data_IF_013192431212
#
_entry.id   IF_013192431212
#
_cell.length_a   1.000
_cell.length_b   1.000
_cell.length_c   1.000
_cell.angle_alpha   90.00
_cell.angle_beta   90.00
_cell.angle_gamma   90.00
#
_symmetry.space_group_name_H-M   'P 1'
#
loop_
_entity.id
_entity.type
_entity.pdbx_description
1 polymer ?
#
# COMPACT_ATOMS: atom_id res chain seq x y z
N UNK A 1 17.86 -48.35 8.99
CA UNK A 1 18.96 -49.03 10.55
C UNK A 1 19.19 -48.34 11.49
N UNK A 2 18.59 -48.16 12.51
CA UNK A 2 19.18 -48.25 13.96
C UNK A 2 18.27 -48.86 14.82
N UNK A 3 19.36 -49.63 15.42
CA UNK A 3 17.95 -50.52 16.45
C UNK A 3 18.37 -50.08 18.07
N UNK A 4 18.24 -49.42 18.59
CA UNK A 4 18.39 -49.48 20.21
C UNK A 4 17.16 -49.97 21.35
N UNK A 5 17.63 -51.27 21.67
CA UNK A 5 16.54 -51.63 23.29
C UNK A 5 16.70 -50.70 23.97
N UNK A 6 15.55 -50.59 24.76
CA UNK A 6 15.60 -49.90 26.16
C UNK A 6 14.23 -50.01 26.89
N UNK A 7 13.65 -51.17 27.35
CA UNK A 7 12.39 -51.40 28.27
C UNK A 7 12.26 -49.99 29.55
N UNK A 8 11.24 -49.77 28.89
CA UNK A 8 10.81 -48.40 30.16
C UNK A 8 9.03 -48.14 29.87
N UNK A 9 8.45 -48.65 30.71
CA UNK A 9 7.01 -48.11 31.06
C UNK A 9 6.16 -46.89 30.04
N UNK A 10 5.24 -47.66 29.50
CA UNK A 10 4.00 -47.37 28.79
C UNK A 10 3.35 -46.01 29.55
N UNK A 11 4.53 -44.87 28.31
CA UNK A 11 4.03 -43.28 28.32
C UNK A 11 2.43 -43.23 27.63
N UNK A 12 1.00 -43.32 28.56
CA UNK A 12 -0.17 -43.28 28.18
C UNK A 12 0.05 -42.39 26.78
N UNK A 13 0.38 -42.46 25.55
CA UNK A 13 0.46 -41.42 24.55
C UNK A 13 -0.69 -40.82 24.34
N UNK A 14 -0.72 -39.32 24.94
CA UNK A 14 -1.42 -38.22 24.21
C UNK A 14 -1.63 -38.67 22.51
N UNK A 15 -3.03 -38.63 22.66
CA UNK A 15 -3.33 -38.81 21.53
C UNK A 15 -3.58 -37.18 20.95
N UNK A 16 -2.73 -36.74 20.91
CA UNK A 16 -2.04 -35.09 20.67
C UNK A 16 -1.28 -35.43 19.36
N UNK A 17 -1.30 -35.18 17.83
CA UNK A 17 -0.30 -34.74 16.89
C UNK A 17 0.03 -33.61 16.96
N UNK A 18 1.45 -33.45 17.23
CA UNK A 18 1.88 -31.85 16.78
C UNK A 18 2.40 -32.06 15.28
N UNK A 19 1.59 -30.97 14.29
CA UNK A 19 1.76 -31.60 12.88
C UNK A 19 2.78 -30.58 12.97
N UNK A 20 4.11 -30.79 12.04
CA UNK A 20 5.37 -29.59 11.84
C UNK A 20 5.22 -29.88 10.20
N UNK A 21 5.24 -28.37 9.55
CA UNK A 21 5.79 -28.85 7.86
C UNK A 21 7.37 -29.25 7.91
N UNK A 22 7.89 -29.84 7.35
CA UNK A 22 9.21 -30.00 6.68
C UNK A 22 9.10 -29.02 5.86
N UNK A 23 9.63 -28.34 5.86
CA UNK A 23 10.00 -27.20 4.20
C UNK A 23 10.69 -27.88 3.48
N UNK A 24 10.23 -28.51 2.23
CA UNK A 24 10.88 -29.49 1.05
C UNK A 24 11.27 -28.14 0.58
N UNK A 25 10.41 -26.77 0.08
CA UNK A 25 10.89 -25.75 -1.26
C UNK A 25 10.57 -24.77 -0.95
N UNK A 26 11.23 -23.47 -0.72
CA UNK A 26 10.56 -22.19 -0.41
C UNK A 26 10.65 -21.05 -1.56
N UNK A 27 9.81 -20.64 -1.99
CA UNK A 27 9.54 -19.72 -3.92
C UNK A 27 9.12 -18.76 -3.21
N UNK A 28 9.86 -17.76 -3.35
CA UNK A 28 9.88 -16.03 -3.46
C UNK A 28 9.23 -15.21 -4.52
N UNK A 29 8.01 -15.13 -4.40
CA UNK A 29 7.06 -14.74 -5.37
C UNK A 29 7.44 -13.44 -5.61
N UNK A 30 8.19 -12.64 -4.94
CA UNK A 30 8.92 -11.14 -5.42
C UNK A 30 10.14 -11.02 -6.10
N UNK A 31 10.71 -12.38 -6.53
CA UNK A 31 11.84 -12.40 -7.73
C UNK A 31 11.97 -13.22 -8.81
N UNK A 32 10.84 -13.21 -9.51
CA UNK A 32 10.92 -13.69 -10.34
C UNK A 32 10.65 -12.79 -11.82
N UNK A 33 11.44 -11.68 -11.80
CA UNK A 33 11.55 -11.36 -12.88
C UNK A 33 12.28 -11.28 -14.07
N UNK A 34 12.24 -12.70 -14.33
CA UNK A 34 12.60 -13.69 -15.85
C UNK A 34 12.31 -13.86 -16.11
N UNK A 35 11.55 -13.17 -17.99
CA UNK A 35 10.93 -14.10 -19.19
C UNK A 35 11.72 -15.50 -19.11
N UNK A 36 11.44 -16.63 -18.94
CA UNK A 36 12.38 -17.21 -19.16
C UNK A 36 11.71 -18.15 -20.78
N UNK A 37 11.94 -17.84 -21.50
CA UNK A 37 11.49 -18.52 -22.88
C UNK A 37 11.93 -19.95 -22.96
N UNK A 38 11.99 -20.93 -21.74
CA UNK A 38 11.88 -22.25 -22.05
C UNK A 38 11.32 -23.15 -21.09
N UNK A 39 10.09 -23.84 -21.55
CA UNK A 39 10.31 -25.48 -21.54
C UNK A 39 9.16 -25.79 -22.53
N UNK A 40 9.19 -26.73 -23.19
CA UNK A 40 8.37 -27.05 -24.34
C UNK A 40 6.98 -28.19 -23.79
N UNK A 41 5.72 -28.06 -24.07
CA UNK A 41 4.59 -28.96 -24.00
C UNK A 41 3.57 -29.51 -23.05
N UNK A 42 2.98 -28.00 -22.95
CA UNK A 42 0.76 -28.80 -22.43
C UNK A 42 0.01 -27.99 -22.48
N UNK A 43 -0.42 -27.81 -23.71
CA UNK A 43 -1.88 -27.53 -23.68
C UNK A 43 -2.17 -25.73 -24.30
N UNK A 44 -2.89 -25.44 -25.13
CA UNK A 44 -2.98 -24.00 -26.06
C UNK A 44 -4.32 -23.57 -24.88
N UNK A 45 -3.26 -22.88 -23.79
CA UNK A 45 -4.32 -21.64 -23.13
C UNK A 45 -3.13 -20.96 -22.87
N UNK A 46 -2.29 -20.32 -23.48
CA UNK A 46 -0.73 -19.55 -23.62
C UNK A 46 -1.14 -18.45 -22.19
N UNK A 47 -0.54 -19.20 -21.38
CA UNK A 47 0.01 -18.19 -19.87
C UNK A 47 0.87 -17.46 -20.05
N UNK A 48 0.91 -16.10 -20.05
CA UNK A 48 1.69 -15.53 -19.85
C UNK A 48 2.52 -15.13 -18.49
N UNK A 49 3.33 -15.49 -17.91
CA UNK A 49 3.98 -14.85 -16.86
C UNK A 49 4.03 -13.48 -16.63
N UNK A 50 3.46 -12.66 -15.71
CA UNK A 50 3.95 -11.25 -15.69
C UNK A 50 4.00 -11.19 -13.90
N UNK A 51 5.25 -10.40 -14.08
CA UNK A 51 5.17 -10.50 -12.60
C UNK A 51 4.43 -11.23 -11.45
N UNK A 52 5.01 -12.63 -11.63
CA UNK A 52 4.97 -14.06 -10.87
C UNK A 52 3.63 -13.85 -10.60
N UNK A 53 2.69 -13.42 -11.33
CA UNK A 53 0.91 -13.94 -11.74
C UNK A 53 1.05 -14.59 -13.09
N UNK A 54 0.06 -15.46 -12.95
CA UNK A 54 -0.34 -16.57 -14.60
C UNK A 54 -1.22 -15.60 -14.57
N UNK A 55 -1.08 -14.53 -16.03
CA UNK A 55 -1.80 -14.05 -16.46
C UNK A 55 -2.51 -14.30 -17.96
N UNK A 56 -3.66 -15.25 -18.13
CA UNK A 56 -4.30 -15.45 -19.17
C UNK A 56 -4.55 -14.21 -20.49
N UNK A 57 -3.93 -15.00 -21.20
CA UNK A 57 -4.11 -14.00 -22.63
C UNK A 57 -5.93 -13.49 -23.01
N UNK A 58 -6.65 -14.44 -22.53
CA UNK A 58 -7.69 -13.71 -22.43
C UNK A 58 -8.32 -12.66 -22.33
N UNK A 59 -7.86 -12.56 -20.82
CA UNK A 59 -8.02 -11.01 -19.82
C UNK A 59 -7.18 -10.56 -20.16
N UNK A 60 -5.68 -10.30 -20.95
CA UNK A 60 -4.72 -9.66 -21.28
C UNK A 60 -5.89 -8.42 -22.06
N UNK A 61 -6.09 -9.32 -23.44
CA UNK A 61 -7.36 -8.94 -24.69
C UNK A 61 -8.48 -7.93 -24.30
N UNK A 62 -9.12 -8.21 -23.18
CA UNK A 62 -10.07 -8.00 -22.56
C UNK A 62 -9.48 -6.32 -21.81
N UNK A 63 -8.42 -6.64 -21.17
CA UNK A 63 -7.78 -5.24 -20.34
C UNK A 63 -7.74 -4.50 -21.35
N UNK A 64 -7.09 -4.56 -22.81
CA UNK A 64 -6.59 -3.96 -23.78
C UNK A 64 -8.25 -3.33 -24.30
N UNK A 65 -8.92 -3.88 -24.41
CA UNK A 65 -10.57 -3.30 -24.97
C UNK A 65 -10.70 -2.48 -24.13
N UNK A 66 -10.51 -2.96 -22.84
CA UNK A 66 -10.88 -1.42 -21.89
C UNK A 66 -10.04 -0.46 -21.87
N UNK A 67 -9.23 -0.64 -22.38
CA UNK A 67 -8.04 0.59 -22.34
C UNK A 67 -8.05 1.21 -23.67
N UNK A 68 -8.57 0.85 -24.51
CA UNK A 68 -8.75 1.99 -25.66
C UNK A 68 -10.00 2.74 -25.71
N UNK A 69 -11.34 2.29 -24.61
CA UNK A 69 -12.15 3.19 -24.10
C UNK A 69 -12.31 4.65 -23.42
N UNK A 70 -12.48 5.39 -25.02
CA UNK A 70 -12.97 7.05 -24.43
C UNK A 70 -12.99 7.53 -22.52
N UNK A 71 -13.97 6.36 -22.00
CA UNK A 71 -14.51 6.87 -20.97
C UNK A 71 -14.02 5.69 -20.14
N UNK A 72 -12.70 5.21 -19.83
CA UNK A 72 -12.14 4.58 -19.15
C UNK A 72 -12.03 5.03 -17.16
N UNK A 73 -11.54 6.10 -17.27
CA UNK A 73 -11.25 6.84 -16.25
C UNK A 73 -12.35 7.24 -15.67
N UNK A 74 -13.48 7.35 -16.51
CA UNK A 74 -15.24 7.42 -15.51
C UNK A 74 -15.43 6.10 -14.94
N UNK A 75 -15.26 5.23 -16.14
CA UNK A 75 -16.01 3.76 -15.81
C UNK A 75 -15.40 3.38 -14.57
N UNK A 76 -13.68 3.51 -14.10
CA UNK A 76 -13.13 2.78 -13.38
C UNK A 76 -13.61 3.85 -12.11
N UNK A 77 -13.83 5.28 -11.96
CA UNK A 77 -14.70 6.25 -10.99
C UNK A 77 -15.45 4.97 -10.40
N UNK A 78 -16.52 5.27 -11.53
CA UNK A 78 -18.04 4.31 -11.26
C UNK A 78 -17.88 2.95 -10.71
N UNK A 79 -17.37 2.18 -11.16
CA UNK A 79 -16.78 1.08 -10.41
C UNK A 79 -16.12 1.01 -9.45
N UNK A 80 -15.38 1.87 -8.99
CA UNK A 80 -14.64 1.77 -7.39
C UNK A 80 -15.50 1.80 -6.59
N UNK A 81 -16.69 2.71 -6.27
CA UNK A 81 -17.50 2.48 -5.50
C UNK A 81 -18.72 2.91 -5.10
N UNK A 82 -19.42 1.28 -6.08
CA UNK A 82 -21.01 1.80 -6.83
C UNK A 82 -22.19 1.95 -5.46
N UNK A 83 -21.47 1.60 -4.40
CA UNK A 83 -22.79 1.90 -3.21
C UNK A 83 -22.42 3.27 -2.28
N UNK A 84 -21.80 4.06 -3.16
CA UNK A 84 -21.81 5.36 -2.80
C UNK A 84 -22.21 6.35 -3.65
N UNK A 85 -23.33 7.14 -3.00
CA UNK A 85 -23.55 8.22 -4.82
C UNK A 85 -22.96 9.47 -4.56
N UNK A 86 -22.27 9.90 -5.83
CA UNK A 86 -21.69 11.06 -5.88
C UNK A 86 -20.26 11.23 -5.57
N UNK A 87 -19.73 12.55 -5.20
CA UNK A 87 -18.47 12.24 -5.28
C UNK A 87 -16.90 11.35 -6.18
N UNK A 88 -17.52 11.64 -6.95
CA UNK A 88 -16.54 11.38 -8.47
C UNK A 88 -15.63 12.32 -8.41
N UNK A 89 -14.81 13.18 -7.47
CA UNK A 89 -13.65 13.86 -7.74
C UNK A 89 -13.13 12.97 -6.64
N UNK A 90 -13.84 12.76 -5.52
CA UNK A 90 -13.60 12.05 -4.24
C UNK A 90 -12.72 11.12 -4.72
N UNK A 91 -13.86 9.55 -5.15
CA UNK A 91 -13.33 8.62 -6.34
C UNK A 91 -12.45 8.64 -6.39
N UNK A 92 -12.12 9.61 -7.89
CA UNK A 92 -11.29 9.77 -8.66
C UNK A 92 -9.75 9.93 -7.86
N UNK A 93 -9.46 10.79 -6.87
CA UNK A 93 -8.27 10.64 -6.01
C UNK A 93 -8.17 9.82 -5.32
N UNK A 94 -9.30 9.23 -4.69
CA UNK A 94 -8.98 7.48 -4.34
C UNK A 94 -8.26 6.29 -5.84
N UNK A 95 -8.42 6.50 -6.76
CA UNK A 95 -8.50 5.70 -7.73
C UNK A 95 -6.90 5.78 -8.40
N UNK A 96 -7.04 7.35 -8.16
CA UNK A 96 -5.19 7.70 -8.50
C UNK A 96 -4.08 7.28 -7.41
N UNK A 97 -4.63 7.23 -6.42
CA UNK A 97 -3.59 7.12 -4.81
C UNK A 97 -3.62 5.13 -5.33
N UNK A 98 -4.52 4.66 -5.36
CA UNK A 98 -4.19 3.45 -5.90
C UNK A 98 -3.29 2.82 -6.86
N UNK A 99 -3.49 3.37 -8.20
CA UNK A 99 -2.20 3.67 -9.39
C UNK A 99 -1.02 3.80 -8.64
N UNK A 100 -0.97 4.86 -7.85
CA UNK A 100 0.26 5.41 -7.59
C UNK A 100 0.64 6.16 -8.39
N UNK A 101 2.17 6.79 -8.65
CA UNK A 101 2.46 7.89 -9.38
C UNK A 101 4.00 6.85 -10.06
N UNK A 102 4.61 7.13 -11.30
CA UNK A 102 5.47 6.24 -12.00
C UNK A 102 6.87 6.37 -11.25
N UNK A 103 7.84 5.30 -10.70
CA UNK A 103 8.82 5.26 -10.21
C UNK A 103 10.02 5.47 -10.76
N UNK A 104 10.60 6.89 -10.34
CA UNK A 104 11.80 7.06 -11.40
C UNK A 104 12.85 6.25 -11.13
N UNK A 105 12.89 6.04 -9.67
CA UNK A 105 14.71 5.23 -9.65
C UNK A 105 14.82 3.87 -10.54
N UNK A 106 13.35 3.20 -10.97
CA UNK A 106 13.79 2.51 -12.05
C UNK A 106 14.05 3.03 -13.28
N UNK A 107 14.31 4.52 -13.79
CA UNK A 107 14.31 4.57 -14.99
C UNK A 107 16.00 5.09 -14.68
N UNK A 108 16.54 5.40 -14.03
CA UNK A 108 17.96 5.60 -13.75
C UNK A 108 18.86 4.02 -13.66
N UNK A 109 18.08 2.60 -14.05
CA UNK A 109 18.23 1.20 -14.30
C UNK A 109 18.74 1.11 -15.31
N UNK A 110 18.03 1.87 -16.31
CA UNK A 110 18.00 1.50 -17.56
C UNK A 110 17.54 0.19 -18.08
N UNK A 111 16.57 -0.67 -17.17
CA UNK A 111 15.47 -1.90 -17.54
C UNK A 111 14.75 -1.72 -18.11
N UNK A 112 13.93 -0.27 -18.17
CA UNK A 112 12.42 0.08 -18.78
C UNK A 112 12.02 0.46 -19.70
N UNK A 113 13.47 0.96 -20.47
CA UNK A 113 13.48 1.64 -22.00
C UNK A 113 12.62 1.23 -23.39
N UNK A 114 12.73 -0.25 -23.19
CA UNK A 114 12.18 -0.83 -24.29
C UNK A 114 10.53 -1.31 -24.54
N UNK A 115 9.46 -0.66 -23.39
CA UNK A 115 8.11 -1.16 -23.80
C UNK A 115 7.37 -0.56 -24.19
N UNK A 116 7.59 0.72 -24.38
CA UNK A 116 6.09 2.00 -25.05
C UNK A 116 7.16 3.05 -25.92
N UNK A 117 8.29 2.86 -26.94
CA UNK A 117 8.57 3.93 -27.47
C UNK A 117 8.98 2.69 -28.88
N UNK A 118 7.81 2.24 -29.32
CA UNK A 118 8.33 2.05 -30.93
C UNK A 118 7.19 2.93 -31.85
N UNK A 119 7.77 4.24 -31.71
CA UNK A 119 7.27 5.39 -32.74
C UNK A 119 8.31 6.18 -32.99
N UNK A 120 8.17 6.45 -34.39
CA UNK A 120 9.79 6.30 -35.19
C UNK A 120 10.16 7.46 -34.74
N UNK A 121 11.50 7.57 -34.68
CA UNK A 121 12.86 8.25 -34.64
C UNK A 121 12.98 7.97 -35.91
N UNK A 122 12.68 9.26 -36.60
CA UNK A 122 13.43 9.88 -37.97
C UNK A 122 13.68 11.16 -37.40
N UNK A 123 15.07 11.42 -37.86
CA UNK A 123 15.63 12.45 -37.97
C UNK A 123 16.46 12.95 -36.33
N UNK A 124 17.92 12.99 -36.43
CA UNK A 124 18.18 13.15 -35.41
C UNK A 124 19.14 14.65 -35.28
N UNK A 125 18.67 14.86 -34.09
CA UNK A 125 19.69 16.33 -33.46
C UNK A 125 20.40 16.27 -32.24
N UNK A 126 21.52 15.95 -32.37
CA UNK A 126 22.59 15.77 -31.35
C UNK A 126 22.45 17.09 -30.40
N UNK A 127 22.06 17.11 -29.44
CA UNK A 127 21.35 18.29 -28.39
C UNK A 127 22.61 17.29 -27.53
N UNK A 128 23.17 18.62 -27.03
CA UNK A 128 24.84 17.91 -25.99
C UNK A 128 23.93 17.62 -24.40
N UNK A 129 23.61 16.69 -23.88
CA UNK A 129 22.62 16.21 -22.77
C UNK A 129 23.44 15.99 -21.44
N UNK A 130 23.71 17.32 -21.41
CA UNK A 130 24.44 18.08 -20.17
C UNK A 130 24.06 17.09 -18.95
N UNK A 131 24.93 15.92 -18.45
CA UNK A 131 25.20 15.18 -17.20
C UNK A 131 23.94 15.32 -16.18
N UNK A 132 22.85 14.64 -16.42
CA UNK A 132 21.68 14.35 -15.65
C UNK A 132 22.16 14.07 -13.69
N UNK A 133 21.87 15.00 -13.61
CA UNK A 133 22.36 15.40 -12.01
C UNK A 133 21.30 14.35 -11.48
N UNK A 134 21.46 13.29 -10.37
CA UNK A 134 20.65 12.09 -9.84
C UNK A 134 19.40 13.10 -9.48
N UNK A 135 18.43 13.09 -10.30
CA UNK A 135 17.32 13.33 -10.10
C UNK A 135 17.21 12.96 -8.60
N UNK A 136 16.18 14.41 -7.76
CA UNK A 136 16.08 13.72 -6.51
C UNK A 136 15.53 12.65 -6.11
N UNK A 137 15.81 12.41 -5.15
CA UNK A 137 14.76 10.56 -5.11
C UNK A 137 13.10 11.08 -4.81
N UNK A 138 12.48 11.43 -5.85
CA UNK A 138 10.99 11.98 -5.36
C UNK A 138 10.23 10.63 -5.38
N UNK A 139 9.64 10.19 -4.22
CA UNK A 139 8.32 9.21 -4.33
C UNK A 139 7.36 9.37 -4.99
N UNK A 140 6.82 8.29 -5.65
CA UNK A 140 5.98 8.46 -6.42
C UNK A 140 4.50 7.74 -5.69
N UNK A 141 4.34 7.94 -4.62
CA UNK A 141 3.22 7.41 -3.83
C UNK A 141 2.61 8.93 -3.40
N UNK A 142 1.00 8.79 -3.74
CA UNK A 142 0.20 9.67 -3.49
C UNK A 142 -0.63 9.12 -1.83
N UNK A 143 -0.49 10.17 -1.00
CA UNK A 143 -0.74 10.03 -0.42
C UNK A 143 -2.68 10.86 -0.08
N UNK A 144 -3.23 10.63 0.43
CA UNK A 144 -4.98 11.57 0.43
C UNK A 144 -5.56 11.94 1.74
N UNK A 145 -6.08 12.81 1.83
CA UNK A 145 -6.77 12.98 3.30
C UNK A 145 -8.53 13.59 3.06
N UNK A 146 -9.27 12.96 3.45
CA UNK A 146 -10.46 13.05 3.60
C UNK A 146 -10.88 13.85 4.43
N UNK A 147 -11.78 14.77 4.52
CA UNK A 147 -12.37 15.49 5.80
C UNK A 147 -13.67 16.20 5.33
N UNK A 148 -14.97 15.38 6.18
CA UNK A 148 -16.17 16.06 6.26
C UNK A 148 -16.64 15.49 7.36
N UNK A 149 -17.84 16.16 6.71
CA UNK A 149 -19.61 15.92 7.69
C UNK A 149 -19.37 14.82 7.98
N UNK A 150 -19.86 13.92 9.71
CA UNK A 150 -20.56 12.83 9.64
C UNK A 150 -21.02 12.27 8.80
N UNK A 151 -21.66 11.07 8.53
CA UNK A 151 -22.80 10.20 7.47
C UNK A 151 -22.55 10.26 5.83
N UNK A 152 -21.11 11.26 5.53
CA UNK A 152 -20.62 11.31 4.09
C UNK A 152 -20.10 10.07 3.64
N UNK A 153 -20.81 8.65 4.32
CA UNK A 153 -19.77 7.42 3.45
C UNK A 153 -18.43 7.51 4.04
N UNK A 154 -17.45 8.18 4.15
CA UNK A 154 -15.83 8.20 4.22
C UNK A 154 -15.19 6.97 4.57
N UNK A 155 -15.54 6.55 6.21
CA UNK A 155 -15.31 5.18 6.31
C UNK A 155 -16.10 3.72 5.44
N UNK A 156 -16.80 4.07 4.90
CA UNK A 156 -17.41 2.79 4.36
C UNK A 156 -16.83 2.80 2.67
N UNK A 157 -16.13 4.18 2.04
CA UNK A 157 -15.45 4.35 0.94
C UNK A 157 -14.17 4.10 1.54
N UNK A 158 -13.11 3.97 2.92
CA UNK A 158 -12.26 3.28 3.04
C UNK A 158 -11.83 1.91 3.12
N UNK A 159 -13.22 1.48 3.71
CA UNK A 159 -13.75 -0.28 3.69
C UNK A 159 -13.16 -0.53 2.01
N UNK A 160 -14.19 -0.29 1.72
CA UNK A 160 -13.86 -0.58 -0.12
C UNK A 160 -12.89 -0.76 -0.90
N UNK A 161 -12.03 0.27 -0.35
CA UNK A 161 -10.40 0.87 -1.02
C UNK A 161 -9.73 -0.83 -0.45
N UNK A 162 -9.96 -0.85 1.15
CA UNK A 162 -8.80 -1.99 1.27
C UNK A 162 -8.97 -3.29 0.89
N UNK A 163 -10.64 -3.47 0.42
CA UNK A 163 -10.43 -5.09 -0.61
C UNK A 163 -10.72 -4.84 -1.84
N UNK A 164 -10.25 -3.74 -2.52
CA UNK A 164 -9.93 -4.07 -3.78
C UNK A 164 -8.39 -3.81 -3.98
N UNK A 165 -7.87 -3.21 -2.54
CA UNK A 165 -6.23 -2.96 -2.87
C UNK A 165 -5.53 -4.21 -2.39
N UNK A 166 -4.61 -4.15 -3.55
CA UNK A 166 -3.61 -5.55 -3.43
C UNK A 166 -3.46 -5.73 -1.89
N UNK A 167 -2.87 -4.84 -1.20
CA UNK A 167 -2.40 -4.86 -0.17
C UNK A 167 -3.10 -3.49 0.78
N UNK A 168 -4.35 -3.60 1.47
CA UNK A 168 -4.75 -3.08 1.42
C UNK A 168 -4.80 -3.14 3.21
N UNK A 169 -4.47 -2.30 4.19
CA UNK A 169 -4.58 -2.15 5.36
C UNK A 169 -5.75 -1.51 6.40
N UNK A 170 -6.54 -1.51 7.37
CA UNK A 170 -7.13 -0.59 7.83
C UNK A 170 -7.03 -0.71 8.95
N UNK A 171 -7.24 0.78 9.54
CA UNK A 171 -7.14 1.32 10.97
C UNK A 171 -7.86 2.36 11.46
N UNK A 172 -8.12 2.23 12.65
CA UNK A 172 -8.82 2.94 13.13
C UNK A 172 -7.96 4.14 14.32
N UNK A 173 -7.91 5.20 14.25
CA UNK A 173 -6.79 6.24 14.58
C UNK A 173 -7.26 6.51 16.22
N UNK A 174 -8.56 6.11 16.13
CA UNK A 174 -8.77 5.83 18.10
C UNK A 174 -8.68 4.42 18.76
N UNK A 175 -8.50 3.02 17.78
CA UNK A 175 -7.72 2.21 17.98
C UNK A 175 -6.32 1.60 18.13
N UNK A 176 -5.51 2.80 17.09
CA UNK A 176 -4.13 2.47 16.95
C UNK A 176 -3.27 3.49 17.86
N UNK A 177 -2.40 2.85 18.45
CA UNK A 177 -1.25 3.00 19.08
C UNK A 177 0.27 3.01 17.77
N UNK A 178 1.30 3.91 18.53
CA UNK A 178 2.43 3.72 17.64
C UNK A 178 2.94 2.75 17.52
N UNK A 179 3.11 1.49 18.64
CA UNK A 179 3.34 0.46 18.58
C UNK A 179 2.58 -0.71 17.64
N UNK A 180 1.06 -0.30 17.21
CA UNK A 180 0.65 -0.84 16.46
C UNK A 180 0.60 -0.47 15.18
N UNK A 181 0.63 1.03 15.00
CA UNK A 181 1.11 1.49 13.17
C UNK A 181 2.54 0.94 13.19
N UNK A 182 3.75 0.80 13.89
CA UNK A 182 4.86 0.89 13.06
C UNK A 182 5.34 -0.68 13.56
N UNK A 183 5.80 -1.33 14.67
CA UNK A 183 6.09 -2.49 14.81
C UNK A 183 6.48 -2.50 16.58
N UNK A 184 6.43 -3.01 17.07
CA UNK A 184 6.49 -4.11 18.32
C UNK A 184 7.12 -4.91 18.60
N UNK A 185 8.18 -4.78 20.01
CA UNK A 185 8.50 -5.79 20.47
C UNK A 185 7.88 -7.24 21.73
N UNK A 186 7.95 -8.34 20.83
CA UNK A 186 7.16 -9.27 21.56
C UNK A 186 8.14 -10.30 22.56
N UNK A 187 8.11 -10.39 23.34
CA UNK A 187 9.20 -11.39 24.14
C UNK A 187 8.12 -12.68 23.90
N UNK A 188 8.79 -13.79 23.07
CA UNK A 188 8.21 -14.92 23.29
C UNK A 188 8.70 -15.72 24.47
N UNK A 189 6.91 -16.33 25.02
CA UNK A 189 7.08 -17.24 26.36
C UNK A 189 7.62 -18.18 26.40
N UNK A 190 8.01 -19.08 24.83
CA UNK A 190 8.59 -20.07 25.03
C UNK A 190 10.15 -20.27 25.21
N UNK A 191 10.74 -19.18 24.26
CA UNK A 191 12.33 -19.08 23.66
C UNK A 191 12.79 -18.16 24.64
N UNK A 192 11.94 -17.55 25.21
CA UNK A 192 12.63 -16.09 26.22
C UNK A 192 13.14 -15.16 24.96
N UNK A 193 12.98 -15.19 23.72
CA UNK A 193 13.81 -14.20 22.64
C UNK A 193 12.79 -13.34 22.10
N UNK A 194 13.16 -11.83 21.90
CA UNK A 194 12.47 -10.95 21.47
C UNK A 194 12.57 -11.43 20.12
N UNK A 195 11.37 -10.98 19.74
CA UNK A 195 10.94 -11.50 18.34
C UNK A 195 10.17 -9.86 18.15
N UNK A 196 10.53 -8.95 16.32
CA UNK A 196 9.63 -8.21 16.39
C UNK A 196 8.54 -8.80 15.69
N UNK A 197 7.62 -7.58 15.76
CA UNK A 197 6.29 -7.75 15.11
C UNK A 197 5.91 -6.97 14.12
N UNK A 198 5.38 -6.77 12.94
CA UNK A 198 5.30 -5.66 12.07
C UNK A 198 4.14 -4.96 12.15
N UNK A 199 3.53 -3.44 12.47
CA UNK A 199 2.55 -2.85 12.34
C UNK A 199 1.99 -2.98 11.46
N UNK A 200 0.84 -1.85 11.40
CA UNK A 200 -0.40 -1.45 10.35
C UNK A 200 1.15 -1.50 9.04
N UNK A 201 1.58 -0.43 9.05
CA UNK A 201 2.06 0.34 7.78
C UNK A 201 3.45 -0.44 7.23
N UNK A 202 3.82 -1.57 8.11
CA UNK A 202 5.14 -2.38 7.32
C UNK A 202 3.88 -3.41 7.35
N UNK A 203 3.07 -3.95 7.30
CA UNK A 203 2.39 -4.58 6.94
C UNK A 203 1.85 -4.05 5.23
N UNK A 204 1.26 -3.47 5.38
CA UNK A 204 0.98 -2.36 3.98
C UNK A 204 2.10 -2.42 2.96
N UNK A 205 3.37 -2.52 2.92
CA UNK A 205 4.25 -2.35 2.20
C UNK A 205 3.78 -2.39 0.89
N UNK A 206 4.39 -1.38 0.03
CA UNK A 206 3.89 -2.02 -1.92
C UNK A 206 1.97 -1.62 -1.94
N UNK A 207 1.62 -0.97 -0.51
CA UNK A 207 -0.37 -1.50 -1.21
C UNK A 207 -0.41 -0.16 -0.34
N UNK A 208 -1.64 -0.01 0.28
CA UNK A 208 -2.37 1.51 0.86
C UNK A 208 -3.09 0.59 2.41
N UNK A 209 -2.19 1.72 2.92
CA UNK A 209 -2.80 1.85 4.51
C UNK A 209 -3.81 2.87 4.78
N UNK A 210 -5.20 2.49 4.88
CA UNK A 210 -6.06 3.39 5.04
C UNK A 210 -6.66 3.59 6.67
N UNK A 211 -6.35 4.95 7.24
CA UNK A 211 -6.40 5.40 8.24
C UNK A 211 -7.79 6.02 8.49
N UNK A 212 -8.77 5.66 9.69
CA UNK A 212 -10.04 5.91 9.83
C UNK A 212 -9.66 6.91 10.92
N UNK A 213 -10.90 7.79 11.62
CA UNK A 213 -10.84 8.85 12.73
C UNK A 213 -9.25 9.61 12.51
N UNK A 214 -9.01 9.99 11.49
CA UNK A 214 -7.69 10.67 12.17
C UNK A 214 -7.34 11.64 12.93
N UNK A 215 -8.35 12.94 12.78
CA UNK A 215 -8.43 13.15 14.08
C UNK A 215 -8.23 12.90 15.16
N UNK A 216 -8.79 12.08 15.79
CA UNK A 216 -8.61 10.90 17.26
C UNK A 216 -7.05 10.62 17.28
N UNK A 217 -6.30 10.70 16.41
CA UNK A 217 -4.47 10.25 16.74
C UNK A 217 -3.65 11.44 17.44
N UNK A 218 -3.22 11.08 18.49
CA UNK A 218 -2.87 12.10 19.72
C UNK A 218 -1.35 12.01 19.60
N UNK A 219 -0.98 10.81 19.48
CA UNK A 219 0.60 10.25 19.86
C UNK A 219 1.29 9.99 18.63
N UNK A 220 0.95 9.72 17.45
CA UNK A 220 0.71 8.57 16.57
C UNK A 220 1.52 9.75 15.29
N UNK A 221 1.17 10.44 15.15
CA UNK A 221 1.64 11.33 13.67
C UNK A 221 3.13 11.62 13.40
N UNK A 222 4.42 11.30 14.50
CA UNK A 222 5.57 11.50 13.98
C UNK A 222 6.11 10.02 13.16
N UNK A 223 5.79 8.79 13.77
CA UNK A 223 6.08 7.73 13.57
C UNK A 223 5.48 8.30 11.73
N UNK A 224 4.33 7.77 11.87
CA UNK A 224 3.52 8.11 10.20
C UNK A 224 4.29 9.19 9.37
N UNK A 225 4.98 10.41 10.04
CA UNK A 225 5.71 11.24 9.49
C UNK A 225 6.44 11.00 8.65
N UNK A 226 7.46 10.00 9.72
CA UNK A 226 8.85 9.15 8.78
C UNK A 226 8.52 8.35 7.73
N UNK A 227 7.27 7.71 8.27
CA UNK A 227 6.70 6.57 7.39
C UNK A 227 6.67 6.97 5.99
N UNK A 228 5.81 8.48 5.85
CA UNK A 228 5.63 9.23 4.51
C UNK A 228 6.48 10.12 4.26
N UNK A 229 7.43 10.23 4.46
CA UNK A 229 8.71 11.59 4.44
C UNK A 229 9.68 10.16 4.04
N UNK A 230 9.89 8.95 3.97
CA UNK A 230 11.37 8.42 3.89
C UNK A 230 10.82 7.11 3.27
N UNK A 231 9.31 6.50 3.35
CA UNK A 231 9.23 5.54 2.75
C UNK A 231 9.87 4.31 3.66
N UNK A 232 10.03 4.48 5.19
CA UNK A 232 10.54 3.91 5.75
C UNK A 232 10.67 4.14 7.48
N UNK A 233 10.43 2.99 7.71
CA UNK A 233 10.46 3.28 9.76
C UNK A 233 11.94 2.07 10.75
N UNK A 234 12.25 4.08 10.84
CA UNK A 234 13.57 3.35 12.14
C UNK A 234 12.82 2.77 13.30
N UNK A 235 13.91 1.90 14.03
CA UNK A 235 13.34 0.82 14.98
C UNK A 235 14.61 0.94 15.87
N UNK A 236 14.88 1.48 17.12
CA UNK A 236 16.19 1.11 18.03
C UNK A 236 15.27 0.19 19.40
N UNK A 237 15.13 -0.80 19.50
CA UNK A 237 14.32 -1.32 20.63
C UNK A 237 14.92 -2.56 20.95
N UNK A 238 15.08 -3.11 21.97
CA UNK A 238 15.52 -4.30 22.33
C UNK A 238 16.96 -4.57 21.79
N UNK A 239 17.77 -3.95 21.54
CA UNK A 239 18.74 -4.35 21.18
C UNK A 239 19.22 -4.83 19.51
N UNK A 240 17.55 -4.24 19.14
CA UNK A 240 17.53 -4.64 17.55
C UNK A 240 17.41 -3.03 16.88
N UNK A 241 18.55 -2.67 16.08
CA UNK A 241 18.89 -1.48 15.95
C UNK A 241 18.26 -1.68 14.04
N UNK A 242 16.88 -1.32 13.31
CA UNK A 242 17.13 -1.52 12.25
C UNK A 242 15.79 -0.34 11.07
N UNK A 243 15.83 -0.66 10.02
CA UNK A 243 14.90 -0.36 9.45
C UNK A 243 14.03 -0.85 8.39
N UNK A 244 12.42 -0.71 8.67
CA UNK A 244 11.32 -1.26 8.32
C UNK A 244 10.90 -0.65 6.71
N UNK A 245 10.81 -1.45 5.89
CA UNK A 245 10.41 -0.51 4.64
C UNK A 245 9.17 -0.34 5.21
N UNK A 246 8.42 0.92 4.35
CA UNK A 246 6.82 1.31 4.47
C UNK A 246 6.16 1.92 3.57
N UNK A 247 6.37 1.86 2.36
CA UNK A 247 6.18 1.95 0.48
C UNK A 247 4.84 2.21 1.05
N UNK A 248 3.99 2.35 1.31
CA UNK A 248 2.76 2.47 1.63
C UNK A 248 1.70 3.77 0.94
N UNK A 249 1.00 4.34 0.01
CA UNK A 249 -0.05 4.82 -0.32
C UNK A 249 -0.57 5.31 1.42
N UNK A 250 -1.07 6.53 1.82
CA UNK A 250 -1.98 6.51 3.05
C UNK A 250 -3.06 7.47 2.17
N UNK A 251 -3.99 6.88 3.09
CA UNK A 251 -5.56 7.44 2.58
C UNK A 251 -6.03 7.16 3.75
N UNK A 252 -6.27 8.85 4.45
CA UNK A 252 -6.79 9.16 5.86
C UNK A 252 -7.97 9.81 5.98
N UNK A 253 -9.15 9.37 6.86
CA UNK A 253 -10.67 9.93 6.67
C UNK A 253 -10.28 10.93 8.24
N UNK A 254 -10.85 12.25 8.67
CA UNK A 254 -10.90 13.05 9.24
C UNK A 254 -12.14 13.34 9.53
N UNK A 255 -13.04 13.90 10.54
CA UNK A 255 -13.74 14.38 10.85
C UNK A 255 -13.45 16.33 11.59
N UNK A 256 -14.14 17.00 11.32
CA UNK A 256 -13.52 18.81 11.45
C UNK A 256 -14.02 19.09 13.10
N UNK A 257 -12.86 19.73 13.86
CA UNK A 257 -13.07 19.51 14.98
C UNK A 257 -14.38 19.96 16.07
N UNK A 258 -15.18 20.90 15.15
CA UNK A 258 -16.72 21.08 15.88
C UNK A 258 -17.75 20.37 15.04
N UNK A 259 -17.71 19.20 14.66
CA UNK A 259 -18.43 17.92 13.79
C UNK A 259 -18.97 18.47 12.59
N UNK A 260 -18.99 19.96 12.37
CA UNK A 260 -19.55 20.16 11.21
C UNK A 260 -18.49 21.26 10.33
N UNK A 261 -18.48 21.18 9.24
CA UNK A 261 -17.96 22.51 8.23
C UNK A 261 -18.36 23.60 8.41
N UNK A 262 -17.78 24.40 9.38
CA UNK A 262 -18.79 26.09 8.53
C UNK A 262 -17.65 26.73 7.62
N UNK A 263 -18.36 26.99 7.00
CA UNK A 263 -17.81 27.94 5.76
C UNK A 263 -17.69 29.51 5.79
N UNK A 264 -17.16 29.82 7.02
CA UNK A 264 -16.87 31.30 7.54
C UNK A 264 -15.24 31.35 7.14
N UNK A 265 -15.19 32.37 6.49
CA UNK A 265 -14.06 32.56 5.81
C UNK A 265 -12.42 32.77 5.60
N UNK A 266 -12.53 32.47 7.20
CA UNK A 266 -11.04 32.87 8.17
C UNK A 266 -10.41 31.50 8.10
N UNK A 267 -9.37 30.80 7.38
CA UNK A 267 -8.25 29.99 7.68
C UNK A 267 -9.10 28.76 7.64
N UNK A 268 -9.01 27.58 6.64
CA UNK A 268 -9.09 26.63 5.91
C UNK A 268 -8.05 25.42 7.26
N UNK A 269 -6.71 25.79 7.46
CA UNK A 269 -6.39 25.15 8.33
C UNK A 269 -6.36 25.24 10.14
N UNK A 270 -6.71 25.95 10.08
CA UNK A 270 -7.21 26.22 11.78
C UNK A 270 -8.48 25.39 12.09
N UNK A 271 -9.60 25.32 11.37
CA UNK A 271 -10.89 24.38 11.41
C UNK A 271 -10.36 23.56 11.30
N UNK A 272 -9.67 22.78 11.01
CA UNK A 272 -9.58 21.36 11.26
C UNK A 272 -9.34 20.87 12.58
N UNK A 273 -8.51 21.10 13.28
CA UNK A 273 -7.89 21.46 14.99
C UNK A 273 -6.60 20.31 14.51
N UNK A 274 -6.20 20.41 13.14
CA UNK A 274 -4.96 20.01 13.05
C UNK A 274 -4.38 21.50 12.67
N UNK A 275 -3.15 21.68 13.63
CA UNK A 275 -2.15 22.40 13.72
C UNK A 275 -1.57 23.07 12.27
N UNK A 276 -1.76 24.24 11.56
CA UNK A 276 -1.60 24.66 10.55
C UNK A 276 -0.49 24.12 9.81
N UNK A 277 1.18 23.78 10.75
CA UNK A 277 2.16 22.90 10.44
C UNK A 277 1.94 21.66 9.95
N UNK A 278 0.64 21.00 10.78
CA UNK A 278 0.86 19.18 10.36
C UNK A 278 0.27 18.86 9.14
N UNK A 279 -0.82 19.85 8.36
CA UNK A 279 -1.27 19.75 6.94
C UNK A 279 -0.24 20.26 5.69
N UNK A 280 0.56 21.24 5.62
CA UNK A 280 2.01 21.13 5.26
C UNK A 280 2.66 20.39 5.05
N UNK A 281 2.99 19.66 6.31
CA UNK A 281 4.14 18.75 6.42
C UNK A 281 3.32 17.18 5.80
N UNK A 282 2.22 17.10 6.15
CA UNK A 282 1.31 15.91 5.60
C UNK A 282 1.97 15.35 4.08
N UNK A 283 2.28 16.44 2.63
CA UNK A 283 1.96 16.46 2.10
C UNK A 283 0.98 15.97 1.17
N UNK A 284 -0.33 15.65 2.27
CA UNK A 284 -1.82 14.88 1.90
C UNK A 284 -2.29 15.90 0.95
N UNK A 285 -3.36 15.16 -0.31
CA UNK A 285 -4.27 15.90 -0.97
C UNK A 285 -4.95 15.88 -0.25
N UNK A 286 -5.86 16.94 0.55
CA UNK A 286 -6.76 17.11 1.55
C UNK A 286 -7.78 17.78 0.39
N UNK A 287 -9.22 16.96 0.59
CA UNK A 287 -10.63 16.89 0.04
C UNK A 287 -11.29 17.33 0.91
N UNK A 288 -12.05 17.92 0.87
CA UNK A 288 -13.29 18.42 1.62
C UNK A 288 -14.40 17.88 1.16
N UNK A 289 -14.96 17.05 1.82
CA UNK A 289 -16.61 16.84 1.46
C UNK A 289 -17.62 17.61 2.55
N UNK A 290 -18.23 18.62 1.07
CA UNK A 290 -19.58 18.66 1.89
C UNK A 290 -20.71 18.22 1.23
N UNK A 291 -21.76 18.24 2.00
CA UNK A 291 -23.13 17.76 1.68
C UNK A 291 -23.62 19.43 1.35
N UNK A 292 -23.75 19.56 0.21
CA UNK A 292 -24.30 20.80 -0.58
C UNK A 292 -25.93 20.69 -0.32
N UNK A 293 -26.66 20.32 0.39
CA UNK A 293 -28.04 19.96 1.19
C UNK A 293 -28.13 21.00 1.97
N UNK A 294 -27.42 21.64 2.88
CA UNK A 294 -27.59 22.70 3.94
C UNK A 294 -26.71 23.95 3.38
#
# INVERSE_FOLDING_TARGET
MYQGYGGGKAAKNKALHASYIDVNSIRNSNTDYFMSTADQQTDASTTLMMNGNKVNLAELNEIHRISERKDIFYLLIKSLCPSIYGHELVKAGLLLSMFGGTDHRLKNKGEFQDFMCQGDKQNGQQDDDEGQKPGSNVRPDIHMLMVGDPGLGKSQMLKHIINVAPRGVYVCGNSTTNAGLTATLIRDQFTNEQTLEAGALVLSDLGICCIDEFDKMTSDQNSLLEAMEQQTISIAKGGILGSLSARCSIIACANPHTGHYKADHSRKASKLGLGCKEIKIYRLSCVILNDDRR
#
